data_IF_805410755369
#
_entry.id   IF_805410755369
#
_cell.length_a   1.000
_cell.length_b   1.000
_cell.length_c   1.000
_cell.angle_alpha   90.00
_cell.angle_beta   90.00
_cell.angle_gamma   90.00
#
_symmetry.space_group_name_H-M   'P 1'
#
loop_
_entity.id
_entity.type
_entity.pdbx_description
1 polymer ?
#
# COMPACT_ATOMS: atom_id res chain seq x y z
N UNK A 1 -6.85 48.14 55.51
CA UNK A 1 -7.02 46.84 55.84
C UNK A 1 -8.09 46.27 55.03
N UNK A 2 -7.58 45.19 54.22
CA UNK A 2 -8.41 43.95 54.01
C UNK A 2 -8.56 43.42 52.55
N UNK A 3 -8.37 42.33 52.86
CA UNK A 3 -8.49 40.91 52.18
C UNK A 3 -7.80 40.79 50.68
N UNK A 4 -7.03 40.20 50.82
CA UNK A 4 -6.25 38.63 50.11
C UNK A 4 -7.46 37.88 49.68
N UNK A 5 -7.39 37.47 48.57
CA UNK A 5 -7.79 36.54 47.70
C UNK A 5 -7.25 35.91 46.32
N UNK A 6 -6.47 34.95 46.22
CA UNK A 6 -5.95 34.75 45.05
C UNK A 6 -7.35 33.17 44.79
N UNK A 7 -8.12 33.37 43.63
CA UNK A 7 -8.51 31.86 42.86
C UNK A 7 -7.96 31.88 41.55
N UNK A 8 -7.45 30.87 41.28
CA UNK A 8 -6.37 30.36 40.10
C UNK A 8 -7.57 29.63 39.54
N UNK A 9 -8.06 29.84 37.95
CA UNK A 9 -8.87 28.99 37.52
C UNK A 9 -7.84 28.56 36.34
N UNK A 10 -6.65 27.45 36.29
CA UNK A 10 -6.21 26.68 34.85
C UNK A 10 -7.66 25.97 34.33
N UNK A 11 -7.51 26.58 33.33
CA UNK A 11 -9.23 25.41 32.24
C UNK A 11 -8.27 25.22 31.09
N UNK A 12 -7.46 24.06 31.25
CA UNK A 12 -6.45 23.14 30.53
C UNK A 12 -7.60 22.51 29.26
N UNK A 13 -7.99 23.11 28.36
CA UNK A 13 -8.53 22.31 26.99
C UNK A 13 -7.88 21.80 26.37
N UNK A 14 -6.98 20.67 26.59
CA UNK A 14 -6.66 19.58 25.96
C UNK A 14 -7.56 19.09 25.02
N UNK A 15 -8.14 19.54 24.09
CA UNK A 15 -9.23 18.37 22.89
C UNK A 15 -7.88 18.02 22.26
N UNK A 16 -8.25 16.62 22.53
CA UNK A 16 -7.97 15.81 21.51
C UNK A 16 -6.68 15.24 20.09
N UNK A 17 -5.49 14.98 20.64
CA UNK A 17 -4.98 14.01 20.15
C UNK A 17 -5.51 13.02 19.01
N UNK A 18 -6.36 13.80 18.00
CA UNK A 18 -7.64 12.21 17.19
C UNK A 18 -6.35 11.82 16.62
N UNK A 19 -5.59 10.45 17.55
CA UNK A 19 -4.90 9.20 16.83
C UNK A 19 -4.47 9.89 15.40
N UNK A 20 -3.35 10.48 15.65
CA UNK A 20 -2.68 10.59 14.31
C UNK A 20 -1.47 9.01 15.03
N UNK A 21 -2.28 7.94 14.60
CA UNK A 21 -1.41 6.48 14.96
C UNK A 21 -1.67 6.32 12.95
N UNK A 22 -0.76 7.18 12.44
CA UNK A 22 -0.35 6.78 11.35
C UNK A 22 -0.14 5.46 11.39
N UNK A 23 -1.25 4.29 11.24
CA UNK A 23 -0.89 2.77 10.94
C UNK A 23 0.12 2.80 9.48
N UNK A 24 0.88 2.27 10.13
CA UNK A 24 2.05 1.92 8.74
C UNK A 24 1.20 0.77 8.19
N UNK A 25 0.81 1.32 7.52
CA UNK A 25 -0.03 0.32 6.32
C UNK A 25 0.57 -1.11 5.61
N UNK A 26 0.38 -2.03 6.34
CA UNK A 26 1.96 -3.05 5.94
C UNK A 26 1.20 -3.47 4.32
N UNK A 27 1.75 -3.06 3.57
CA UNK A 27 1.92 -3.50 1.94
C UNK A 27 1.77 -4.89 2.00
N UNK A 28 0.23 -5.75 1.45
CA UNK A 28 0.18 -7.15 0.93
C UNK A 28 1.11 -7.36 -0.66
N UNK A 29 1.68 -6.62 -0.96
CA UNK A 29 2.72 -7.35 -1.82
C UNK A 29 4.17 -7.53 -1.26
N UNK A 30 4.32 -8.83 -1.74
CA UNK A 30 5.32 -9.59 -0.91
C UNK A 30 6.35 -9.39 -1.89
N UNK A 31 6.42 -9.49 -3.04
CA UNK A 31 7.55 -9.55 -4.64
C UNK A 31 7.83 -8.03 -4.14
N UNK A 32 9.35 -8.37 -4.74
CA UNK A 32 10.72 -6.95 -4.71
C UNK A 32 11.24 -6.82 -5.61
N UNK A 33 10.96 -7.57 -6.80
CA UNK A 33 11.64 -7.69 -8.26
C UNK A 33 11.15 -6.04 -8.70
N UNK A 34 12.72 -5.46 -9.51
CA UNK A 34 11.97 -4.00 -9.82
C UNK A 34 13.13 -3.49 -10.56
N UNK A 35 12.80 -4.38 -11.96
CA UNK A 35 13.24 -4.05 -13.41
C UNK A 35 13.32 -3.05 -13.99
N UNK A 36 14.34 -1.91 -14.28
CA UNK A 36 14.41 -0.54 -14.73
C UNK A 36 14.13 0.37 -13.31
N UNK A 37 13.99 -0.54 -11.92
CA UNK A 37 13.54 0.50 -10.93
C UNK A 37 11.94 0.44 -11.07
N UNK A 38 11.25 -0.27 -11.69
CA UNK A 38 9.64 0.00 -11.48
C UNK A 38 9.21 -1.10 -10.46
N UNK A 39 8.94 -0.60 -9.13
CA UNK A 39 8.52 -1.41 -7.99
C UNK A 39 7.05 -1.88 -8.45
N UNK A 40 6.61 -3.28 -8.02
CA UNK A 40 5.41 -3.05 -8.01
C UNK A 40 4.50 -2.66 -6.86
N UNK A 41 3.16 -1.81 -7.23
CA UNK A 41 2.43 -0.91 -6.65
C UNK A 41 1.77 -1.63 -5.70
N UNK A 42 2.17 -0.66 -4.11
CA UNK A 42 1.60 -1.00 -3.04
C UNK A 42 -0.16 -1.70 -2.66
N UNK A 43 -0.20 -2.90 -2.44
CA UNK A 43 -1.37 -3.25 -1.89
C UNK A 43 -1.52 -2.93 -0.41
N UNK A 44 -2.60 -1.60 -0.13
CA UNK A 44 -2.41 -1.04 1.30
C UNK A 44 -4.01 -1.61 1.57
N UNK A 45 -4.34 -0.67 2.67
CA UNK A 45 -5.83 -0.93 2.85
C UNK A 45 -6.59 0.64 2.62
N UNK A 46 -7.66 0.23 2.15
CA UNK A 46 -8.51 0.96 1.36
C UNK A 46 -9.20 2.29 2.81
N UNK A 47 -9.24 1.78 4.10
CA UNK A 47 -10.31 2.32 4.98
C UNK A 47 -11.55 1.98 4.32
N UNK A 48 -12.34 1.18 3.29
CA UNK A 48 -13.46 0.60 3.40
C UNK A 48 -13.47 -0.73 3.80
N UNK A 49 -14.37 -1.41 4.26
CA UNK A 49 -14.70 -2.43 4.79
C UNK A 49 -15.34 -3.56 3.64
N UNK A 50 -15.84 -2.91 2.95
CA UNK A 50 -16.27 -3.06 1.63
C UNK A 50 -15.87 -3.73 0.58
N UNK A 51 -14.50 -3.03 0.35
CA UNK A 51 -13.15 -3.01 -0.65
C UNK A 51 -12.37 -2.78 -0.10
N UNK A 52 -11.52 -3.35 0.67
CA UNK A 52 -10.45 -3.40 2.06
C UNK A 52 -9.32 -3.18 0.73
N UNK A 53 -9.11 -3.56 0.11
CA UNK A 53 -7.81 -3.29 -0.62
C UNK A 53 -7.78 -2.42 -1.77
N UNK A 54 -6.50 -1.52 -1.25
CA UNK A 54 -6.24 -0.42 -2.56
C UNK A 54 -5.01 -0.70 -3.09
N UNK A 55 -5.09 0.12 -4.19
CA UNK A 55 -3.86 -0.21 -5.35
C UNK A 55 -4.18 1.22 -6.28
N UNK A 56 -2.78 2.03 -5.33
CA UNK A 56 -3.09 3.59 -6.39
C UNK A 56 -4.78 4.15 -6.50
N UNK A 57 -5.06 3.86 -5.48
CA UNK A 57 -6.96 4.75 -5.70
C UNK A 57 -7.85 3.51 -5.89
N UNK A 58 -7.54 2.35 -7.26
CA UNK A 58 -8.62 1.52 -7.46
C UNK A 58 -8.26 0.30 -6.30
N UNK A 59 -9.80 0.20 -5.77
CA UNK A 59 -10.13 -0.46 -4.34
C UNK A 59 -10.78 -1.61 -4.92
N UNK A 60 -10.36 -2.68 -4.37
CA UNK A 60 -11.19 -4.24 -4.02
C UNK A 60 -11.39 -4.84 -3.60
N UNK A 61 -12.19 -5.77 -3.43
CA UNK A 61 -12.93 -6.90 -2.49
C UNK A 61 -12.36 -7.88 -2.20
N UNK A 62 -11.41 -8.46 -3.10
CA UNK A 62 -10.22 -9.55 -3.26
C UNK A 62 -8.76 -9.30 -3.56
N UNK A 63 -8.17 -10.03 -2.52
CA UNK A 63 -6.66 -9.50 -2.57
C UNK A 63 -5.57 -10.36 -3.73
N UNK A 64 -6.39 -11.54 -4.26
CA UNK A 64 -5.86 -11.47 -5.29
C UNK A 64 -6.40 -10.76 -6.54
N UNK A 65 -7.33 -10.47 -6.64
CA UNK A 65 -7.00 -9.11 -7.88
C UNK A 65 -6.38 -7.66 -7.12
N UNK A 66 -6.25 -7.73 -6.11
CA UNK A 66 -5.75 -6.12 -5.76
C UNK A 66 -3.97 -6.31 -6.46
N UNK A 67 -3.39 -7.79 -6.28
CA UNK A 67 -2.33 -8.00 -5.94
C UNK A 67 -2.05 -8.42 -7.60
N UNK A 68 -3.05 -8.82 -8.35
CA UNK A 68 -2.87 -8.54 -10.04
C UNK A 68 -2.39 -7.03 -10.72
N UNK A 69 -3.84 -6.67 -9.82
CA UNK A 69 -3.46 -4.77 -10.32
C UNK A 69 -1.97 -4.50 -10.06
N UNK A 70 -1.36 -4.97 -8.87
CA UNK A 70 -0.27 -4.42 -8.41
C UNK A 70 0.83 -5.02 -9.38
N UNK A 71 0.85 -6.39 -9.99
CA UNK A 71 2.10 -6.54 -10.81
C UNK A 71 1.54 -6.10 -11.99
N UNK A 72 0.46 -5.53 -12.94
CA UNK A 72 -0.43 -5.35 -13.83
C UNK A 72 0.69 -3.74 -14.16
N UNK A 73 0.39 -2.84 -12.86
CA UNK A 73 0.76 -1.84 -12.78
C UNK A 73 2.61 -1.39 -12.91
N UNK A 74 3.49 -2.47 -12.54
CA UNK A 74 4.28 -2.45 -12.24
C UNK A 74 5.26 -3.02 -13.81
N UNK A 75 3.64 -3.93 -14.53
CA UNK A 75 4.58 -4.32 -16.22
C UNK A 75 4.54 -3.13 -17.01
N UNK A 76 3.36 -2.90 -17.03
CA UNK A 76 3.02 -1.09 -17.62
C UNK A 76 4.01 -0.25 -17.47
N UNK A 77 4.94 -0.06 -16.10
CA UNK A 77 5.52 1.09 -15.55
C UNK A 77 6.76 0.68 -16.59
N UNK A 78 7.25 -0.51 -16.73
CA UNK A 78 8.54 -1.86 -16.88
C UNK A 78 8.29 -1.50 -18.49
N UNK A 79 7.38 -1.63 -19.00
CA UNK A 79 7.73 -1.64 -20.54
C UNK A 79 7.06 -0.51 -21.29
N UNK A 80 6.70 0.71 -20.49
CA UNK A 80 7.06 1.98 -20.95
C UNK A 80 8.22 2.39 -20.75
N UNK A 81 9.10 1.80 -19.67
CA UNK A 81 10.49 2.51 -19.95
C UNK A 81 11.93 1.62 -20.82
N UNK A 82 11.05 0.21 -21.53
CA UNK A 82 11.53 -0.44 -22.23
C UNK A 82 11.41 0.02 -23.81
N UNK A 83 9.80 0.45 -24.17
CA UNK A 83 9.67 0.99 -25.06
C UNK A 83 10.29 2.81 -25.01
N UNK A 84 10.69 3.10 -24.15
CA UNK A 84 11.58 4.48 -24.15
C UNK A 84 12.83 4.71 -25.04
N UNK A 85 13.05 3.42 -25.31
CA UNK A 85 14.35 3.67 -26.09
C UNK A 85 15.78 3.81 -25.62
N UNK A 86 15.89 3.86 -24.19
CA UNK A 86 16.79 3.85 -23.63
C UNK A 86 16.99 2.66 -22.52
N UNK A 87 16.12 2.27 -22.34
CA UNK A 87 16.52 1.00 -21.56
C UNK A 87 17.78 -0.51 -22.07
N UNK A 88 17.83 -1.02 -21.27
CA UNK A 88 18.93 -2.34 -21.67
C UNK A 88 18.31 -3.42 -21.76
N UNK A 89 16.72 -3.50 -21.18
CA UNK A 89 15.90 -4.50 -21.52
C UNK A 89 14.54 -4.69 -22.16
N UNK A 90 13.81 -5.54 -22.46
CA UNK A 90 12.65 -5.65 -23.25
C UNK A 90 11.63 -5.38 -22.77
N UNK A 91 10.48 -5.31 -23.40
CA UNK A 91 9.13 -6.08 -23.17
C UNK A 91 8.74 -7.59 -22.25
N UNK A 92 9.62 -8.25 -23.30
CA UNK A 92 9.54 -9.04 -22.85
C UNK A 92 10.05 -9.80 -21.61
N UNK A 93 11.39 -9.22 -21.14
CA UNK A 93 11.96 -9.07 -19.43
C UNK A 93 10.68 -8.39 -18.44
N UNK A 94 10.10 -7.32 -19.01
CA UNK A 94 8.76 -6.90 -18.01
C UNK A 94 8.12 -8.04 -17.78
N UNK A 95 7.66 -8.61 -19.01
CA UNK A 95 6.54 -10.01 -18.87
C UNK A 95 7.02 -11.01 -17.44
N UNK A 96 8.05 -11.22 -17.91
CA UNK A 96 9.00 -12.46 -16.86
C UNK A 96 8.95 -11.59 -15.62
N UNK A 97 9.40 -10.58 -15.18
CA UNK A 97 9.40 -10.14 -14.13
C UNK A 97 7.76 -9.79 -13.63
N UNK A 98 6.33 -9.99 -14.38
CA UNK A 98 5.29 -9.83 -14.25
C UNK A 98 4.63 -11.33 -13.46
N UNK A 99 5.68 -12.32 -14.69
CA UNK A 99 4.43 -13.78 -14.14
C UNK A 99 5.93 -14.08 -12.71
N UNK A 100 7.03 -13.51 -12.60
CA UNK A 100 7.26 -13.97 -11.13
C UNK A 100 6.21 -13.04 -10.00
N UNK A 101 6.38 -11.70 -10.31
CA UNK A 101 5.28 -11.17 -9.58
C UNK A 101 4.31 -11.84 -9.26
N UNK A 102 3.22 -12.23 -10.38
CA UNK A 102 2.08 -12.86 -10.22
C UNK A 102 2.19 -14.23 -9.70
N UNK A 103 3.89 -15.21 -9.39
CA UNK A 103 3.31 -15.90 -8.87
C UNK A 103 3.59 -15.82 -7.22
N UNK A 104 4.12 -15.08 -6.81
CA UNK A 104 4.63 -14.64 -5.31
C UNK A 104 2.91 -14.34 -4.93
N UNK A 105 2.61 -13.53 -5.68
CA UNK A 105 1.17 -12.89 -5.26
C UNK A 105 0.54 -14.19 -4.88
N UNK A 106 0.45 -14.92 -5.56
CA UNK A 106 -0.71 -16.04 -5.41
C UNK A 106 -0.31 -17.23 -3.56
N UNK A 107 0.73 -17.08 -3.38
CA UNK A 107 1.37 -17.39 -2.32
C UNK A 107 0.83 -16.76 -1.23
N UNK A 108 0.61 -15.20 -1.23
CA UNK A 108 0.45 -14.32 -0.13
C UNK A 108 -0.79 -14.12 -0.07
N UNK A 109 -1.86 -14.21 -1.35
CA UNK A 109 -3.05 -14.50 -1.30
C UNK A 109 -4.03 -15.73 -0.48
N UNK A 110 -3.23 -16.90 -0.68
CA UNK A 110 -3.15 -18.27 0.29
C UNK A 110 -3.24 -17.98 1.60
N UNK A 111 -2.25 -17.19 2.17
CA UNK A 111 -1.58 -17.33 3.18
C UNK A 111 -2.65 -16.34 3.87
N UNK A 112 -3.00 -15.28 3.83
CA UNK A 112 -3.67 -14.41 4.08
C UNK A 112 -5.58 -14.90 4.45
N UNK A 113 -5.66 -15.46 3.64
CA UNK A 113 -7.23 -16.60 3.37
C UNK A 113 -7.21 -17.48 4.34
N UNK A 114 -5.80 -18.32 4.68
CA UNK A 114 -5.91 -18.93 6.01
C UNK A 114 -5.64 -18.14 7.56
N UNK A 115 -5.24 -16.97 7.24
CA UNK A 115 -5.51 -16.12 8.75
C UNK A 115 -6.20 -15.95 8.77
N UNK A 116 -7.38 -15.93 8.27
CA UNK A 116 -8.75 -15.49 8.47
C UNK A 116 -9.94 -16.13 8.71
N UNK A 117 -9.35 -17.53 8.43
CA UNK A 117 -10.21 -18.90 9.42
C UNK A 117 -9.38 -19.20 10.97
#
# INVERSE_FOLDING_TARGET
>A
MKFTTTLALLSTLALTNARVLYVRQANAQTFAGALGGVEATPVLDSGNADRPFDVAGDTFVNIGAALQRSCDQQFNGCANLANGGAADFSTSDCQAQKDECSAASAGAAARRYRLRK
#
